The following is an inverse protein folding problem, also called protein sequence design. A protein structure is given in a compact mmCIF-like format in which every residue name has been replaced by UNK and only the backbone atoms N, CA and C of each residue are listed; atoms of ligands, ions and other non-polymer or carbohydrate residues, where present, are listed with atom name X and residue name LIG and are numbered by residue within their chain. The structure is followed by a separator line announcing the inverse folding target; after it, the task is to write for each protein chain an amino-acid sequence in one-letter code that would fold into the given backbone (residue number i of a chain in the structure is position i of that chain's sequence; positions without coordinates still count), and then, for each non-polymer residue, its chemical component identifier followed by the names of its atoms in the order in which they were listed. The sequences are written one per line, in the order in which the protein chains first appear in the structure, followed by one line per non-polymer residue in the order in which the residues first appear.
data_IF_747468963859
#
_entry.id   IF_747468963859
#
_cell.length_a   1.000
_cell.length_b   1.000
_cell.length_c   1.000
_cell.angle_alpha   90.00
_cell.angle_beta   90.00
_cell.angle_gamma   90.00
#
_symmetry.space_group_name_H-M   'P 1'
#
loop_
_entity.id
_entity.type
_entity.pdbx_description
1 polymer ?
#
# COMPACT_ATOMS: atom_id res chain seq x y z
N UNK A 1 -3.06 -69.85 46.82
CA UNK A 1 -3.39 -71.24 45.73
C UNK A 1 -4.25 -70.26 44.64
N UNK A 2 -3.95 -69.44 43.37
CA UNK A 2 -5.02 -69.74 42.23
C UNK A 2 -6.05 -69.06 42.12
N UNK A 3 -6.27 -68.27 41.07
CA UNK A 3 -5.64 -67.48 40.09
C UNK A 3 -7.16 -66.53 39.46
N UNK A 4 -6.80 -65.50 39.18
CA UNK A 4 -7.89 -64.82 37.74
C UNK A 4 -9.28 -65.21 37.40
N UNK A 5 -9.95 -64.25 36.99
CA UNK A 5 -9.98 -64.12 35.49
C UNK A 5 -10.60 -62.69 35.50
N UNK A 6 -9.96 -61.38 34.82
CA UNK A 6 -10.52 -60.65 33.37
C UNK A 6 -12.12 -60.25 34.05
N UNK A 7 -12.14 -58.59 34.08
CA UNK A 7 -12.93 -58.10 33.45
C UNK A 7 -12.42 -56.65 33.06
N UNK A 8 -11.74 -56.84 31.69
CA UNK A 8 -11.40 -55.29 31.10
C UNK A 8 -12.79 -54.30 30.72
N UNK A 9 -12.55 -53.59 31.82
CA UNK A 9 -13.40 -52.51 30.95
C UNK A 9 -13.02 -51.66 30.61
N UNK A 10 -13.18 -51.92 28.81
CA UNK A 10 -13.28 -51.33 27.99
C UNK A 10 -13.64 -49.49 28.04
N UNK A 11 -13.09 -48.65 28.56
CA UNK A 11 -13.34 -47.05 28.46
C UNK A 11 -13.93 -46.92 26.70
N UNK A 12 -15.28 -46.19 27.02
CA UNK A 12 -16.17 -46.17 25.99
C UNK A 12 -15.35 -45.23 24.85
N UNK A 13 -15.13 -45.80 23.47
CA UNK A 13 -14.36 -44.90 23.03
C UNK A 13 -15.02 -43.41 22.94
N UNK A 14 -14.18 -42.41 23.13
CA UNK A 14 -14.95 -41.10 22.80
C UNK A 14 -14.94 -40.76 21.46
N UNK A 15 -16.53 -41.17 21.09
CA UNK A 15 -16.87 -40.47 19.66
C UNK A 15 -16.55 -39.24 19.14
N UNK A 16 -15.36 -39.26 18.43
CA UNK A 16 -14.66 -37.99 17.66
C UNK A 16 -16.19 -37.33 17.15
N UNK A 17 -16.92 -36.30 18.02
CA UNK A 17 -17.98 -35.52 17.39
C UNK A 17 -17.08 -34.35 16.68
N UNK A 18 -17.52 -34.08 15.45
CA UNK A 18 -17.42 -32.84 14.83
C UNK A 18 -18.00 -31.98 15.93
N UNK A 19 -17.04 -31.01 16.11
CA UNK A 19 -17.00 -29.83 17.08
C UNK A 19 -18.27 -29.19 16.82
N UNK A 20 -19.10 -28.87 16.41
CA UNK A 20 -19.65 -27.83 15.91
C UNK A 20 -20.49 -26.56 16.78
N UNK A 21 -19.75 -25.46 16.90
CA UNK A 21 -20.41 -24.46 17.19
C UNK A 21 -21.60 -23.81 16.50
N UNK A 22 -22.84 -23.26 17.01
CA UNK A 22 -23.84 -22.74 16.51
C UNK A 22 -23.20 -21.13 16.47
N UNK A 23 -23.58 -21.05 15.86
CA UNK A 23 -23.16 -18.99 15.45
C UNK A 23 -24.29 -18.39 15.57
N UNK A 24 -25.07 -17.37 15.45
CA UNK A 24 -25.91 -16.30 15.36
C UNK A 24 -25.67 -15.29 14.20
N UNK A 25 -26.47 -15.96 13.41
CA UNK A 25 -26.36 -15.43 12.11
C UNK A 25 -26.27 -13.57 11.93
N UNK A 26 -27.13 -13.60 12.52
CA UNK A 26 -26.79 -11.50 12.77
C UNK A 26 -25.68 -11.10 12.85
N UNK A 27 -25.31 -11.84 14.25
CA UNK A 27 -24.22 -11.45 15.10
C UNK A 27 -22.79 -11.93 14.13
N UNK A 28 -22.87 -12.80 13.11
CA UNK A 28 -21.84 -13.36 12.34
C UNK A 28 -21.76 -12.26 11.49
N UNK A 29 -22.84 -12.13 10.51
CA UNK A 29 -22.91 -11.22 9.24
C UNK A 29 -22.64 -9.74 9.87
N UNK A 30 -22.68 -9.14 10.53
CA UNK A 30 -22.42 -8.01 11.45
C UNK A 30 -20.65 -7.71 11.49
N UNK A 31 -20.46 -8.91 12.16
CA UNK A 31 -18.88 -9.32 12.82
C UNK A 31 -18.08 -9.13 11.19
N UNK A 32 -18.36 -10.06 10.35
CA UNK A 32 -17.97 -10.20 8.94
C UNK A 32 -17.50 -9.47 8.37
N UNK A 33 -19.29 -8.21 8.10
CA UNK A 33 -18.81 -7.21 7.17
C UNK A 33 -17.79 -6.11 7.63
N UNK A 34 -18.28 -5.82 9.51
CA UNK A 34 -17.22 -4.86 9.68
C UNK A 34 -15.70 -5.22 9.69
N UNK A 35 -15.34 -6.38 9.54
CA UNK A 35 -14.08 -6.51 9.83
C UNK A 35 -13.24 -6.28 8.14
N UNK A 36 -14.63 -6.88 7.61
CA UNK A 36 -14.06 -6.64 5.95
C UNK A 36 -14.13 -4.87 5.59
N UNK A 37 -15.02 -4.08 6.43
CA UNK A 37 -15.34 -2.48 5.80
C UNK A 37 -14.07 -2.18 6.36
N UNK A 38 -13.33 -2.26 7.35
CA UNK A 38 -12.23 -2.15 7.96
C UNK A 38 -10.98 -2.23 7.09
N UNK A 39 -10.78 -3.37 6.82
CA UNK A 39 -9.59 -3.58 6.24
C UNK A 39 -9.67 -3.09 4.72
N UNK A 40 -10.77 -2.75 4.27
CA UNK A 40 -11.07 -2.02 2.85
C UNK A 40 -10.67 -0.54 3.42
N UNK A 41 -11.29 0.08 4.25
CA UNK A 41 -10.96 1.52 4.77
C UNK A 41 -9.57 1.56 4.84
N UNK A 42 -9.20 1.09 5.67
CA UNK A 42 -7.33 1.24 6.60
C UNK A 42 -6.70 0.61 5.78
N UNK A 43 -6.96 -0.78 4.98
CA UNK A 43 -5.93 -1.51 4.38
C UNK A 43 -5.41 -1.09 2.95
N UNK A 44 -6.85 -0.69 2.19
CA UNK A 44 -6.85 -0.47 0.90
C UNK A 44 -7.31 0.79 -0.40
N UNK A 45 -8.25 1.12 0.24
CA UNK A 45 -8.92 2.35 -0.60
C UNK A 45 -8.52 3.41 -0.44
N UNK A 46 -8.05 3.96 0.71
CA UNK A 46 -8.29 5.21 1.00
C UNK A 46 -6.50 5.89 1.15
N UNK A 47 -5.76 6.76 0.93
CA UNK A 47 -4.32 6.96 1.20
C UNK A 47 -4.03 7.64 2.70
N UNK A 48 -2.78 7.66 3.32
CA UNK A 48 -2.54 8.11 4.17
C UNK A 48 -1.74 9.77 3.84
N UNK A 49 -2.76 10.15 4.81
CA UNK A 49 -2.38 11.83 4.65
C UNK A 49 -1.15 12.20 5.02
N UNK A 50 0.15 11.56 5.28
CA UNK A 50 1.22 11.83 5.77
C UNK A 50 2.30 11.75 4.63
N UNK A 51 1.77 10.97 3.70
CA UNK A 51 2.85 10.80 2.60
C UNK A 51 1.81 10.10 1.13
N UNK A 52 0.34 10.54 1.02
CA UNK A 52 -0.18 10.52 0.12
C UNK A 52 -0.72 9.04 -0.45
N UNK A 53 -0.34 7.56 0.06
CA UNK A 53 0.42 6.80 -0.65
C UNK A 53 -0.76 6.13 0.16
N UNK A 54 -1.72 5.16 -0.82
CA UNK A 54 -2.15 3.78 -0.12
C UNK A 54 -0.71 2.62 -0.55
N UNK A 55 -1.50 1.32 0.56
CA UNK A 55 -0.67 0.68 0.91
C UNK A 55 0.31 -0.02 -0.08
N UNK A 56 -0.38 -0.75 -1.53
CA UNK A 56 0.21 -0.51 -2.44
C UNK A 56 1.10 0.03 -3.23
N UNK A 57 0.74 1.30 -3.16
CA UNK A 57 1.72 2.00 -3.94
C UNK A 57 3.40 2.33 -2.58
N UNK A 58 3.01 2.95 -1.55
CA UNK A 58 3.77 2.96 -0.68
C UNK A 58 5.14 1.16 -0.56
N UNK A 59 4.58 0.25 -0.40
CA UNK A 59 5.49 -0.89 -0.99
C UNK A 59 6.41 -1.22 -1.98
N UNK A 60 5.03 -0.96 -3.25
CA UNK A 60 5.81 -0.64 -4.40
C UNK A 60 6.99 0.27 -4.26
N UNK A 61 6.99 1.76 -3.85
CA UNK A 61 7.94 2.40 -3.69
C UNK A 61 9.01 1.88 -3.06
N UNK A 62 8.21 1.50 -1.66
CA UNK A 62 9.76 0.68 -0.50
C UNK A 62 10.62 -0.43 -1.09
N UNK A 63 9.90 -1.32 -1.82
CA UNK A 63 10.97 -2.28 -2.28
C UNK A 63 11.24 -2.07 -3.48
N UNK A 64 11.20 -0.97 -4.09
CA UNK A 64 12.11 -0.96 -5.00
C UNK A 64 13.27 0.61 -4.90
N UNK A 65 12.92 0.69 -3.40
CA UNK A 65 14.20 1.22 -2.81
C UNK A 65 14.86 -0.02 -2.02
N UNK A 66 14.54 -0.88 -1.35
CA UNK A 66 15.54 -1.91 -0.66
C UNK A 66 15.92 -2.77 -1.53
N UNK A 67 15.09 -3.44 -2.79
CA UNK A 67 15.61 -3.60 -4.02
C UNK A 67 16.75 -3.20 -5.01
N UNK A 68 16.63 -1.92 -4.14
CA UNK A 68 18.13 -1.26 -5.45
C UNK A 68 17.72 -0.20 -6.54
N UNK A 69 16.45 -0.69 -7.05
CA UNK A 69 16.20 0.08 -8.09
C UNK A 69 16.62 1.78 -8.40
N UNK A 70 17.17 2.00 -8.03
CA UNK A 70 17.65 3.85 -8.30
C UNK A 70 17.70 4.29 -9.50
N UNK A 71 17.34 5.39 -9.32
CA UNK A 71 17.11 6.69 -11.13
C UNK A 71 18.31 6.31 -11.55
N UNK A 72 19.77 6.40 -11.40
CA UNK A 72 20.91 6.01 -11.66
C UNK A 72 21.14 4.72 -12.07
N UNK A 73 20.45 3.65 -12.03
CA UNK A 73 20.89 2.22 -12.58
C UNK A 73 20.19 2.17 -13.67
N UNK A 74 20.41 0.92 -14.24
CA UNK A 74 20.10 0.36 -15.48
C UNK A 74 18.26 -0.12 -14.85
N UNK A 75 17.39 0.13 -16.34
CA UNK A 75 15.99 -0.34 -16.20
C UNK A 75 16.05 -1.88 -15.53
N UNK A 76 14.80 -2.07 -14.98
CA UNK A 76 14.72 -3.51 -14.61
C UNK A 76 13.35 -4.06 -14.77
N UNK A 77 13.52 -5.59 -14.94
CA UNK A 77 12.03 -5.92 -15.70
C UNK A 77 11.17 -5.54 -14.53
N UNK A 78 9.39 -5.18 -15.11
CA UNK A 78 8.73 -4.67 -13.97
C UNK A 78 7.99 -6.05 -13.45
N UNK A 79 8.25 -7.63 -13.68
CA UNK A 79 8.12 -8.69 -13.21
C UNK A 79 8.86 -9.10 -12.17
N UNK A 80 10.08 -8.48 -12.25
CA UNK A 80 11.10 -8.83 -10.97
C UNK A 80 10.51 -8.01 -9.83
N UNK A 81 10.46 -6.31 -10.36
CA UNK A 81 10.00 -5.55 -9.21
C UNK A 81 8.95 -6.60 -8.40
N UNK A 82 7.54 -7.00 -9.00
CA UNK A 82 6.38 -7.13 -8.70
C UNK A 82 6.31 -8.48 -7.78
N UNK A 83 7.69 -9.36 -8.29
CA UNK A 83 7.91 -10.34 -7.77
C UNK A 83 8.51 -10.31 -6.16
N UNK A 84 9.70 -9.17 -6.15
CA UNK A 84 9.73 -8.80 -4.91
C UNK A 84 9.04 -8.05 -3.87
N UNK A 85 7.91 -7.08 -4.61
CA UNK A 85 6.69 -6.31 -3.87
C UNK A 85 5.85 -7.84 -3.08
N UNK A 86 5.41 -8.53 -3.89
CA UNK A 86 4.71 -9.86 -3.92
C UNK A 86 5.11 -11.09 -2.79
N UNK A 87 6.67 -10.87 -2.94
CA UNK A 87 6.92 -11.80 -1.58
C UNK A 87 7.59 -11.23 -0.44
N UNK A 88 7.96 -10.11 -0.50
CA UNK A 88 8.30 -9.49 0.86
C UNK A 88 7.14 -8.74 1.73
N UNK A 89 6.00 -7.99 0.75
CA UNK A 89 5.53 -7.25 1.49
C UNK A 89 4.20 -7.04 1.12
N UNK A 90 3.38 -7.48 0.11
CA UNK A 90 2.02 -7.47 -0.56
C UNK A 90 1.69 -8.91 -1.14
N UNK A 91 1.14 -9.71 0.13
CA UNK A 91 0.07 -11.11 0.03
C UNK A 91 -0.67 -11.15 -0.90
N UNK A 92 -0.82 -10.45 -1.98
CA UNK A 92 -2.16 -10.25 -3.04
C UNK A 92 -1.86 -10.09 -4.18
N UNK A 93 -2.35 -10.28 -5.45
CA UNK A 93 -2.41 -10.60 -6.77
C UNK A 93 -1.26 -9.82 -7.36
N UNK A 94 -0.65 -10.57 -8.52
CA UNK A 94 0.78 -9.50 -8.92
C UNK A 94 0.07 -8.63 -9.85
N UNK A 95 -1.26 -9.19 -10.46
CA UNK A 95 -1.76 -7.94 -11.47
C UNK A 95 -1.76 -6.66 -10.60
N UNK A 96 -2.52 -6.95 -9.26
CA UNK A 96 -2.76 -5.58 -8.95
C UNK A 96 -1.50 -4.62 -8.52
N UNK A 97 -0.67 -5.35 -8.14
CA UNK A 97 0.79 -4.55 -7.89
C UNK A 97 1.32 -4.01 -9.16
N UNK A 98 0.85 -4.37 -10.30
CA UNK A 98 1.96 -4.40 -11.52
C UNK A 98 0.76 -3.24 -12.32
N UNK A 99 -0.41 -3.05 -11.85
CA UNK A 99 -1.58 -2.23 -12.32
C UNK A 99 -1.02 -1.32 -11.50
N UNK A 100 -0.51 -1.03 -10.03
CA UNK A 100 -0.02 0.02 -9.55
C UNK A 100 0.97 0.65 -9.95
N UNK A 101 2.18 -0.02 -10.27
CA UNK A 101 3.44 -0.13 -10.59
C UNK A 101 3.08 0.98 -12.30
N UNK A 102 2.24 0.49 -12.71
CA UNK A 102 2.00 0.82 -14.21
C UNK A 102 1.59 2.47 -13.89
N UNK A 103 0.28 2.91 -13.05
CA UNK A 103 0.23 4.43 -12.74
C UNK A 103 1.54 4.93 -12.02
N UNK A 104 1.81 4.49 -11.33
CA UNK A 104 3.18 5.15 -10.91
C UNK A 104 4.10 5.91 -11.89
N UNK A 105 4.31 5.27 -13.41
CA UNK A 105 5.03 5.22 -14.34
C UNK A 105 3.77 6.56 -15.35
N UNK A 106 2.52 6.30 -15.34
CA UNK A 106 1.96 7.15 -16.43
C UNK A 106 1.74 8.78 -15.84
N UNK A 107 2.33 9.85 -16.68
CA UNK A 107 2.47 11.05 -16.96
C UNK A 107 0.79 11.28 -17.29
N UNK A 108 0.05 10.92 -17.61
CA UNK A 108 -1.35 11.05 -17.55
C UNK A 108 -2.26 11.01 -16.35
N UNK A 109 -1.64 9.53 -15.35
CA UNK A 109 -2.44 9.02 -14.11
C UNK A 109 -1.69 10.17 -12.93
N UNK A 110 -0.43 10.24 -12.87
CA UNK A 110 -0.24 11.18 -11.82
C UNK A 110 0.82 12.77 -12.50
N UNK A 111 0.57 13.54 -11.45
CA UNK A 111 1.23 14.75 -12.17
C UNK A 111 2.86 14.82 -12.15
N UNK A 112 3.06 14.20 -11.42
CA UNK A 112 4.92 13.75 -10.99
C UNK A 112 5.41 12.50 -10.83
N UNK A 113 5.37 11.55 -12.12
CA UNK A 113 5.68 10.30 -11.88
C UNK A 113 6.50 9.88 -10.84
N UNK A 114 6.27 8.69 -10.00
CA UNK A 114 7.04 8.17 -8.81
C UNK A 114 8.11 7.27 -9.74
N UNK A 115 7.81 6.38 -10.55
CA UNK A 115 8.55 5.55 -11.62
C UNK A 115 8.70 6.00 -12.82
N UNK A 116 9.76 5.42 -13.43
CA UNK A 116 10.28 5.72 -14.88
C UNK A 116 9.99 3.96 -15.82
N UNK A 117 9.41 3.98 -16.53
CA UNK A 117 9.18 2.99 -17.39
C UNK A 117 10.24 2.97 -18.61
N UNK A 118 10.03 1.84 -19.36
CA UNK A 118 10.69 1.38 -20.48
C UNK A 118 9.65 0.51 -21.32
N UNK A 119 9.56 0.48 -22.62
CA UNK A 119 8.46 0.22 -22.83
C UNK A 119 7.08 0.29 -22.90
N UNK A 120 6.21 -0.69 -23.56
CA UNK A 120 4.78 -0.06 -23.62
C UNK A 120 3.69 -0.31 -22.46
N UNK A 121 3.56 1.01 -21.31
CA UNK A 121 2.96 1.64 -20.07
C UNK A 121 1.26 2.15 -20.93
N UNK A 122 0.99 1.62 -21.74
CA UNK A 122 -0.24 1.93 -22.22
C UNK A 122 -0.33 3.55 -22.38
N UNK A 123 -1.61 4.11 -22.89
CA UNK A 123 -2.10 5.63 -23.69
C UNK A 123 -3.03 5.88 -22.68
N UNK A 124 -3.09 7.39 -22.85
CA UNK A 124 -3.55 8.19 -22.18
C UNK A 124 -5.24 7.70 -22.57
N UNK A 125 -5.73 6.90 -23.48
CA UNK A 125 -7.00 6.33 -24.33
C UNK A 125 -6.83 5.24 -23.66
N UNK A 126 -7.28 4.07 -24.47
CA UNK A 126 -8.24 2.89 -23.61
C UNK A 126 -7.16 1.71 -23.94
N UNK A 127 -5.77 2.07 -24.32
CA UNK A 127 -4.76 0.90 -24.29
C UNK A 127 -3.85 0.93 -23.04
N UNK A 128 -4.40 -0.59 -22.46
CA UNK A 128 -3.49 -0.63 -20.96
C UNK A 128 -2.13 -1.31 -21.41
N UNK A 129 -1.50 -1.16 -20.17
CA UNK A 129 0.04 -1.71 -20.54
C UNK A 129 0.37 -2.79 -21.06
N UNK A 130 1.58 -3.05 -22.22
CA UNK A 130 2.24 -4.61 -21.82
C UNK A 130 2.43 -5.57 -20.97
N UNK A 131 2.20 -6.70 -21.08
CA UNK A 131 2.87 -7.60 -19.87
C UNK A 131 4.15 -7.44 -19.69
N UNK A 132 4.17 -7.62 -17.88
CA UNK A 132 5.09 -7.26 -17.19
C UNK A 132 6.77 -7.58 -17.68
N UNK A 133 6.34 -8.85 -18.22
CA UNK A 133 7.72 -9.63 -18.84
C UNK A 133 7.90 -8.67 -20.01
N UNK A 134 7.82 -7.90 -20.52
CA UNK A 134 7.83 -6.77 -21.70
C UNK A 134 8.29 -5.19 -21.13
N UNK A 135 7.55 -4.89 -20.28
CA UNK A 135 8.40 -3.49 -19.45
C UNK A 135 9.53 -3.55 -18.42
N UNK A 136 9.64 -2.58 -18.73
CA UNK A 136 11.20 -2.26 -17.43
C UNK A 136 10.68 -1.03 -16.60
N UNK A 137 11.15 -0.93 -15.47
CA UNK A 137 11.01 0.08 -14.34
C UNK A 137 12.19 0.55 -13.92
N UNK A 138 12.36 0.99 -13.06
CA UNK A 138 13.08 2.02 -12.28
C UNK A 138 12.67 3.36 -11.26
N UNK A 139 13.20 3.74 -10.22
CA UNK A 139 12.60 4.32 -9.45
C UNK A 139 12.78 5.87 -10.37
N UNK A 140 11.78 7.11 -10.16
CA UNK A 140 11.95 8.35 -10.73
C UNK A 140 12.84 9.33 -9.63
N UNK A 141 13.48 10.15 -10.47
CA UNK A 141 14.23 10.99 -9.30
C UNK A 141 13.83 11.71 -8.21
N UNK A 142 12.11 11.55 -8.32
CA UNK A 142 11.62 12.11 -7.07
C UNK A 142 11.24 11.37 -5.95
N UNK A 143 10.79 10.52 -6.51
CA UNK A 143 10.77 9.13 -5.51
C UNK A 143 11.72 8.76 -4.53
N UNK A 144 12.72 9.63 -4.72
CA UNK A 144 13.88 9.28 -3.62
C UNK A 144 13.35 10.13 -2.63
N UNK A 145 13.01 11.67 -2.52
CA UNK A 145 12.49 12.06 -1.76
C UNK A 145 11.25 11.68 -0.58
N UNK A 146 10.55 10.44 -1.54
CA UNK A 146 9.12 9.70 -0.62
C UNK A 146 10.43 9.04 0.63
N UNK A 147 11.36 8.64 0.17
CA UNK A 147 12.46 7.53 1.19
C UNK A 147 13.71 8.06 1.45
N UNK A 148 13.96 9.07 1.66
CA UNK A 148 14.89 10.13 1.51
C UNK A 148 15.21 9.53 3.37
N UNK A 149 16.07 9.51 3.70
CA UNK A 149 16.61 9.25 5.48
C UNK A 149 15.46 8.57 6.07
N UNK A 150 14.88 7.38 5.40
CA UNK A 150 13.77 6.00 5.69
C UNK A 150 14.51 5.18 6.89
N UNK A 151 16.20 5.29 6.97
CA UNK A 151 16.69 4.61 7.67
C UNK A 151 17.56 5.53 8.91
N UNK A 152 17.21 6.16 9.11
CA UNK A 152 17.60 7.37 10.34
C UNK A 152 16.78 7.21 11.45
N UNK A 153 15.47 6.33 11.47
CA UNK A 153 14.73 6.18 12.72
C UNK A 153 13.51 6.96 12.32
N UNK A 154 13.51 7.60 11.12
CA UNK A 154 12.49 8.41 10.96
C UNK A 154 10.83 8.24 10.76
N UNK A 155 10.36 6.93 10.82
CA UNK A 155 9.34 6.68 10.52
C UNK A 155 9.35 5.26 10.80
N UNK A 156 8.16 4.76 12.06
CA UNK A 156 8.20 3.69 12.72
C UNK A 156 7.97 2.38 11.27
N UNK A 157 8.50 1.33 11.62
CA UNK A 157 8.47 0.18 11.11
C UNK A 157 7.29 -0.93 11.50
N UNK A 158 6.83 -1.64 10.92
CA UNK A 158 5.82 -2.70 11.42
C UNK A 158 6.28 -4.00 10.81
N UNK A 159 6.27 -5.35 11.32
CA UNK A 159 6.18 -6.81 10.71
C UNK A 159 5.27 -6.65 9.70
N UNK A 160 6.06 -7.43 8.14
CA UNK A 160 5.04 -7.99 7.44
C UNK A 160 4.08 -8.40 7.82
N UNK A 161 3.12 -9.06 6.60
CA UNK A 161 2.19 -10.22 6.61
C UNK A 161 2.95 -11.44 7.45
N UNK A 162 4.04 -11.94 7.23
CA UNK A 162 4.32 -13.10 7.28
C UNK A 162 5.83 -13.48 8.95
N UNK A 163 5.60 -12.19 9.49
CA UNK A 163 6.66 -11.53 10.21
C UNK A 163 8.14 -11.80 10.03
N UNK A 164 8.38 -12.30 8.69
CA UNK A 164 10.37 -12.03 8.56
C UNK A 164 10.63 -10.97 8.06
N UNK A 165 10.26 -10.09 7.47
CA UNK A 165 10.59 -8.76 7.28
C UNK A 165 10.16 -7.93 7.71
N UNK A 166 10.16 -6.48 7.88
CA UNK A 166 9.76 -4.97 8.27
C UNK A 166 9.75 -4.13 7.07
N UNK A 167 8.13 -3.48 7.51
CA UNK A 167 7.79 -2.67 6.19
C UNK A 167 7.48 -1.15 6.81
N UNK A 168 7.75 -0.18 6.23
CA UNK A 168 7.60 1.23 7.04
C UNK A 168 6.04 1.07 6.85
N UNK A 169 5.19 1.81 7.94
CA UNK A 169 4.09 2.02 8.58
C UNK A 169 3.60 3.42 7.08
N UNK A 170 4.74 4.45 7.46
CA UNK A 170 4.32 5.13 6.09
C UNK A 170 5.62 5.63 5.45
N UNK A 171 5.82 6.58 4.59
CA UNK A 171 7.35 7.08 4.06
C UNK A 171 7.42 8.41 5.14
N UNK A 172 8.59 8.99 4.55
CA UNK A 172 9.25 10.30 4.90
C UNK A 172 8.49 11.26 4.43
N UNK A 173 8.30 10.66 2.87
CA UNK A 173 7.66 12.05 2.14
C UNK A 173 8.08 13.97 2.60
N UNK A 174 9.14 13.66 1.86
CA UNK A 174 9.37 14.86 1.58
C UNK A 174 9.35 15.73 0.98
N UNK A 175 8.09 15.99 0.40
CA UNK A 175 7.29 16.55 -0.37
C UNK A 175 5.85 16.27 -0.40
N UNK A 176 4.91 17.37 -0.36
CA UNK A 176 3.74 16.96 0.02
C UNK A 176 2.78 16.48 -1.50
N UNK A 177 3.30 15.21 -1.14
CA UNK A 177 2.71 13.77 -2.40
C UNK A 177 1.24 14.18 -2.47
N UNK A 178 0.41 13.82 -0.82
CA UNK A 178 -1.09 14.13 -1.00
C UNK A 178 -1.81 14.74 -2.52
N UNK A 179 -1.29 16.22 -1.90
CA UNK A 179 -1.92 17.28 -2.77
C UNK A 179 -1.35 17.52 -4.29
N UNK A 180 0.38 17.16 -3.80
CA UNK A 180 0.80 17.32 -5.11
C UNK A 180 -0.06 16.38 -6.66
N UNK A 181 0.04 14.96 -6.37
CA UNK A 181 0.12 14.01 -7.08
C UNK A 181 -2.01 13.76 -6.69
N UNK A 182 -2.30 14.16 -6.10
CA UNK A 182 -3.57 13.54 -5.85
C UNK A 182 -3.99 12.24 -4.80
N UNK A 183 -5.32 11.69 -5.27
CA UNK A 183 -5.65 10.70 -4.80
C UNK A 183 -6.65 10.25 -4.88
N UNK A 184 -6.98 9.09 -5.52
CA UNK A 184 -8.89 8.37 -6.12
C UNK A 184 -9.16 6.82 -5.09
N UNK A 185 -10.21 6.84 -4.53
CA UNK A 185 -10.84 6.17 -3.71
C UNK A 185 -11.94 5.47 -3.67
N UNK A 186 -12.40 4.12 -3.82
CA UNK A 186 -13.74 4.37 -3.04
C UNK A 186 -13.93 3.37 -2.29
N UNK A 187 -14.15 3.23 -1.05
CA UNK A 187 -13.95 2.52 0.21
C UNK A 187 -15.01 2.10 0.28
N UNK A 188 -15.52 0.85 1.81
CA UNK A 188 -17.10 0.98 2.07
C UNK A 188 -17.73 1.80 2.60
N UNK A 189 -18.79 2.20 2.05
CA UNK A 189 -19.33 3.86 2.84
C UNK A 189 -18.67 4.82 2.58
N UNK A 190 -17.54 5.05 1.48
CA UNK A 190 -17.53 6.48 1.82
C UNK A 190 -16.15 6.54 0.41
N UNK A 191 -15.42 7.55 -0.41
CA UNK A 191 -14.90 7.62 -1.57
C UNK A 191 -14.08 8.89 -1.65
N UNK A 192 -12.98 8.99 -1.79
CA UNK A 192 -12.24 10.34 -1.89
C UNK A 192 -11.48 10.32 -3.28
N UNK A 193 -11.80 11.47 -3.35
CA UNK A 193 -11.45 12.56 -4.72
C UNK A 193 -10.40 13.85 -5.03
N UNK A 194 -9.09 13.80 -4.33
CA UNK A 194 -8.38 14.89 -4.15
C UNK A 194 -7.54 15.14 -5.94
N UNK A 195 -7.41 16.77 -6.62
CA UNK A 195 -6.57 16.60 -7.60
C UNK A 195 -5.45 16.87 -7.50
N UNK A 196 -5.07 16.56 -8.18
CA UNK A 196 -3.29 17.16 -8.52
C UNK A 196 -2.92 18.44 -8.16
N UNK A 197 -1.75 18.71 -7.49
CA UNK A 197 -2.00 20.56 -7.41
C UNK A 197 -0.28 20.64 -8.17
N UNK A 198 0.32 22.38 -8.32
CA UNK A 198 1.81 22.11 -8.71
C UNK A 198 2.48 22.04 -7.75
N UNK A 199 3.57 21.60 -7.82
CA UNK A 199 4.61 21.39 -6.09
C UNK A 199 5.05 22.60 -6.23
N UNK A 200 4.96 23.38 -6.82
CA UNK A 200 5.72 24.86 -6.03
C UNK A 200 5.19 25.74 -5.54
N UNK A 201 3.90 25.34 -6.00
CA UNK A 201 2.32 26.80 -5.21
C UNK A 201 1.96 26.42 -3.91
N UNK A 202 1.87 24.34 -4.03
CA UNK A 202 1.51 24.13 -2.57
C UNK A 202 3.05 23.84 -1.59
N UNK A 203 4.20 23.93 -2.75
CA UNK A 203 5.32 24.26 -1.19
C UNK A 203 5.53 25.27 -1.22
N UNK A 204 5.31 26.69 -1.84
CA UNK A 204 5.17 28.16 -1.21
C UNK A 204 4.23 28.59 -0.31
N UNK A 205 2.97 27.65 -0.08
CA UNK A 205 1.56 27.52 0.62
C UNK A 205 2.11 27.41 1.92
N UNK A 206 2.68 25.91 1.34
CA UNK A 206 3.21 25.40 3.46
C UNK A 206 4.49 26.01 4.01
N UNK A 207 5.07 26.78 2.86
CA UNK A 207 6.34 27.54 3.64
C UNK A 207 5.64 28.76 4.43
N UNK A 208 4.35 29.58 3.63
CA UNK A 208 3.94 30.83 4.28
C UNK A 208 3.46 30.23 5.59
N UNK A 209 2.21 29.43 5.42
CA UNK A 209 1.87 28.85 6.66
C UNK A 209 2.61 28.40 7.70
N UNK A 210 3.64 28.37 7.83
CA UNK A 210 4.55 27.75 8.63
C UNK A 210 4.96 29.64 9.77
N UNK A 211 5.08 30.55 8.59
CA UNK A 211 5.70 31.55 8.89
C UNK A 211 4.67 32.37 9.16
N UNK A 212 3.04 32.25 9.06
CA UNK A 212 1.73 33.02 9.32
C UNK A 212 1.27 31.70 9.82
N UNK A 213 1.09 30.91 11.01
CA UNK A 213 0.76 29.84 11.75
C UNK A 213 -1.14 30.28 12.40
N UNK A 214 -1.40 31.32 12.32
CA UNK A 214 -2.56 31.71 12.64
C UNK A 214 -3.62 32.46 11.48
N UNK A 215 -3.19 32.41 10.81
CA UNK A 215 -3.66 32.79 9.28
C UNK A 215 -4.81 31.78 9.08
N UNK A 216 -6.06 32.79 8.56
CA UNK A 216 -7.22 32.08 8.26
C UNK A 216 -6.86 31.42 6.79
N UNK A 217 -7.80 30.86 6.48
CA UNK A 217 -7.81 30.27 5.25
C UNK A 217 -8.32 31.57 3.85
N UNK A 218 -9.00 32.12 4.23
CA UNK A 218 -8.58 33.29 2.91
C UNK A 218 -7.68 34.18 3.03
N UNK A 219 -6.98 34.53 3.88
CA UNK A 219 -5.58 34.84 4.01
C UNK A 219 -4.17 34.42 3.51
N UNK A 220 -4.54 32.60 3.19
CA UNK A 220 -3.81 31.64 2.73
C UNK A 220 -3.97 32.13 1.12
N UNK A 221 -5.19 31.71 0.68
CA UNK A 221 -5.56 31.77 -0.60
C UNK A 221 -5.10 33.00 -1.37
N UNK A 222 -4.95 33.97 -0.57
CA UNK A 222 -4.83 35.25 -1.22
C UNK A 222 -3.57 35.64 -1.30
N UNK A 223 -2.74 34.65 -0.88
CA UNK A 223 -1.36 34.86 -0.47
C UNK A 223 -0.21 33.97 -1.38
N UNK A 224 -1.27 32.89 -1.95
CA UNK A 224 -0.77 32.08 -3.27
C UNK A 224 -1.10 32.43 -4.47
#
# INVERSE_FOLDING_TARGET
MTSNDNNSGEAPAEAITDRVQQVDLQLEMQRSYLDYAMSVIVGRALPDVRDGLKPVHRRVIYAMYDGGYRPDKAFSKCARVVGDVMGQFHPHGDSAIYDALVRLVQPWSLRYPLALGQGNFGSPGNDGAAAPRYTETKMAPLALEMVRDIDEDTVDFQDNYDGRTQEPAILPSRFPNLLVNGSVGIAVGMATNIPPHNLREVSSGALWLLENPEASREELLEAL
#
